data_IF_589705763603
#
_entry.id   IF_589705763603
#
_cell.length_a   1.000
_cell.length_b   1.000
_cell.length_c   1.000
_cell.angle_alpha   90.00
_cell.angle_beta   90.00
_cell.angle_gamma   90.00
#
_symmetry.space_group_name_H-M   'P 1'
#
loop_
_entity.id
_entity.type
_entity.pdbx_description
1 polymer ?
#
# COMPACT_ATOMS: atom_id res chain seq x y z
N UNK A 1 11.54 4.97 -0.24
CA UNK A 1 11.88 3.41 0.52
C UNK A 1 11.85 2.51 -0.51
N UNK A 2 12.55 1.82 -0.17
CA UNK A 2 13.13 0.45 -1.09
C UNK A 2 12.57 -0.25 -0.42
N UNK A 3 11.36 -1.67 -1.05
CA UNK A 3 10.96 -2.95 -0.13
C UNK A 3 11.82 -4.13 -0.86
N UNK A 4 12.16 -5.25 0.05
CA UNK A 4 12.88 -6.75 -0.88
C UNK A 4 11.99 -7.32 -0.67
N UNK A 5 10.73 -7.35 -0.32
CA UNK A 5 9.58 -8.34 -0.05
C UNK A 5 8.31 -8.22 0.31
N UNK A 6 7.09 -8.48 -0.69
CA UNK A 6 5.99 -8.47 -0.51
C UNK A 6 5.36 -8.16 1.03
N UNK A 7 5.93 -8.72 1.74
CA UNK A 7 5.46 -8.04 3.23
C UNK A 7 5.93 -6.88 3.91
N UNK A 8 7.22 -6.53 3.41
CA UNK A 8 8.09 -5.29 3.32
C UNK A 8 7.09 -3.85 2.67
N UNK A 9 6.81 -4.40 1.68
CA UNK A 9 5.56 -3.66 0.59
C UNK A 9 3.97 -3.51 1.38
N UNK A 10 3.92 -4.30 1.97
CA UNK A 10 2.23 -4.16 2.77
C UNK A 10 2.78 -3.42 4.10
N UNK A 11 3.49 -3.79 5.17
CA UNK A 11 3.64 -3.15 5.94
C UNK A 11 4.71 -1.33 5.79
N UNK A 12 4.69 -1.03 4.93
CA UNK A 12 4.78 0.05 4.38
C UNK A 12 3.53 0.99 3.88
N UNK A 13 2.74 0.08 3.17
CA UNK A 13 1.14 0.41 2.84
C UNK A 13 0.61 0.66 4.22
N UNK A 14 0.57 -0.27 5.37
CA UNK A 14 0.15 -0.23 6.69
C UNK A 14 0.19 1.12 7.08
N UNK A 15 1.92 1.27 7.10
CA UNK A 15 2.11 2.45 8.01
C UNK A 15 1.93 4.37 7.26
N UNK A 16 1.12 3.75 5.84
CA UNK A 16 0.33 4.93 5.00
C UNK A 16 -1.03 5.40 5.34
N UNK A 17 -1.75 4.08 6.15
CA UNK A 17 -3.31 4.41 6.74
C UNK A 17 -3.85 5.14 7.28
N UNK A 18 -2.47 5.62 8.51
CA UNK A 18 -2.71 6.53 9.42
C UNK A 18 -2.97 8.49 8.62
N UNK A 19 -2.30 8.65 7.83
CA UNK A 19 -2.20 9.49 6.81
C UNK A 19 -3.48 9.97 6.39
N UNK A 20 -4.52 8.61 5.56
CA UNK A 20 -5.11 8.64 4.83
C UNK A 20 -6.49 9.95 5.24
N UNK A 21 -7.15 10.25 4.89
CA UNK A 21 -8.28 11.05 5.07
C UNK A 21 -9.71 10.90 3.92
N UNK A 22 -10.93 10.53 4.32
CA UNK A 22 -11.95 10.33 3.19
C UNK A 22 -12.09 11.60 2.25
N UNK A 23 -11.97 10.66 1.10
CA UNK A 23 -12.05 11.54 -0.72
C UNK A 23 -10.35 11.81 -0.80
N UNK A 24 -9.39 11.32 -0.27
CA UNK A 24 -8.09 10.97 -0.60
C UNK A 24 -8.23 9.68 -1.90
N UNK A 25 -7.37 10.29 -2.91
CA UNK A 25 -7.29 9.75 -4.42
C UNK A 25 -6.01 9.47 -4.19
N UNK A 26 -5.70 7.72 -3.64
CA UNK A 26 -4.31 7.47 -4.30
C UNK A 26 -3.94 6.69 -5.61
N UNK A 27 -3.18 6.77 -6.36
CA UNK A 27 -2.39 6.13 -7.75
C UNK A 27 -1.47 5.59 -7.30
N UNK A 28 -1.18 4.11 -7.93
CA UNK A 28 -0.32 3.00 -7.71
C UNK A 28 0.26 3.15 -9.52
N UNK A 29 1.67 3.73 -9.70
CA UNK A 29 1.76 3.23 -10.93
C UNK A 29 3.11 2.30 -10.95
N UNK A 30 3.19 1.71 -12.17
CA UNK A 30 4.73 0.35 -11.87
C UNK A 30 4.04 -0.57 -13.00
N UNK A 31 4.87 -1.55 -13.32
CA UNK A 31 4.92 -2.53 -14.25
C UNK A 31 4.79 -3.75 -13.49
N UNK A 32 4.07 -4.56 -14.30
CA UNK A 32 3.26 -6.05 -14.38
C UNK A 32 3.88 -6.32 -13.42
N UNK A 33 3.85 -6.86 -12.12
CA UNK A 33 4.69 -7.61 -10.40
C UNK A 33 5.24 -6.62 -9.89
N UNK A 34 5.39 -5.12 -9.92
CA UNK A 34 5.86 -3.67 -9.28
C UNK A 34 5.48 -4.04 -8.01
N UNK A 35 4.21 -5.15 -7.43
CA UNK A 35 4.11 -4.95 -6.05
C UNK A 35 2.68 -3.95 -5.78
N UNK A 36 2.14 -3.28 -6.62
CA UNK A 36 0.94 -2.30 -6.78
C UNK A 36 -0.29 -3.27 -5.85
N UNK A 37 -0.71 -4.57 -5.97
CA UNK A 37 -1.44 -5.12 -5.87
C UNK A 37 -1.36 -5.62 -4.19
N UNK A 38 0.22 -6.22 -3.63
CA UNK A 38 0.13 -6.08 -2.51
C UNK A 38 0.38 -4.76 -1.77
N UNK A 39 0.73 -3.68 -2.06
CA UNK A 39 0.56 -1.92 -1.11
C UNK A 39 -0.83 -2.03 -1.18
N UNK A 40 -1.77 -2.62 -1.87
CA UNK A 40 -3.16 -2.32 -1.40
C UNK A 40 -3.93 -3.39 -0.78
N UNK A 41 -3.29 -4.61 -0.45
CA UNK A 41 -3.82 -5.19 0.02
C UNK A 41 -3.55 -5.14 1.49
N UNK A 42 -2.03 -4.48 1.87
CA UNK A 42 -1.26 -3.79 3.10
C UNK A 42 -2.42 -3.06 3.91
N UNK A 43 -2.92 -1.91 2.85
CA UNK A 43 -3.22 -0.52 2.97
C UNK A 43 -4.83 -0.90 3.38
N UNK A 44 -5.49 -2.10 2.59
CA UNK A 44 -6.97 -2.02 2.81
C UNK A 44 -7.15 -2.66 4.00
N UNK A 45 -5.82 -3.82 4.58
CA UNK A 45 -6.24 -4.44 5.94
C UNK A 45 -6.13 -3.07 6.96
N UNK A 46 -5.15 -2.46 6.64
CA UNK A 46 -4.77 -1.90 7.92
C UNK A 46 -5.71 -0.43 8.26
N UNK A 47 -6.74 -0.38 7.09
CA UNK A 47 -7.96 0.79 6.81
C UNK A 47 -9.17 -0.28 7.54
N UNK A 48 -9.06 -1.54 7.68
CA UNK A 48 -10.28 -2.47 8.10
C UNK A 48 -10.98 -2.97 7.30
N UNK A 49 -10.79 -2.94 5.90
CA UNK A 49 -11.27 -3.31 4.74
C UNK A 49 -11.30 -4.68 4.62
#
# INVERSE_FOLDING_TARGET
VSTASVDETRRLAAAMADLIRPGDLIVLCGDLGAGKTAFTQGLGVALGV
#
